data_IF_319484487250
#
_entry.id   IF_319484487250
#
_cell.length_a   1.000
_cell.length_b   1.000
_cell.length_c   1.000
_cell.angle_alpha   90.00
_cell.angle_beta   90.00
_cell.angle_gamma   90.00
#
_symmetry.space_group_name_H-M   'P 1'
#
loop_
_entity.id
_entity.type
_entity.pdbx_description
1 polymer ?
#
# COMPACT_ATOMS: atom_id res chain seq x y z
N UNK A 1 -13.79 4.08 -4.65
CA UNK A 1 -15.39 4.13 -5.12
C UNK A 1 -16.42 4.58 -3.89
N UNK A 2 -17.02 5.86 -3.71
CA UNK A 2 -17.78 6.29 -2.77
C UNK A 2 -19.10 5.24 -2.74
N UNK A 3 -18.86 4.54 -1.78
CA UNK A 3 -21.05 3.50 -1.74
C UNK A 3 -21.75 4.79 -1.52
N UNK A 4 -22.76 4.16 -1.08
CA UNK A 4 -24.54 4.79 -2.02
C UNK A 4 -24.69 5.72 -0.26
N UNK A 5 -23.55 6.00 0.81
CA UNK A 5 -23.79 5.84 2.11
C UNK A 5 -22.82 7.19 2.64
N UNK A 6 -22.32 7.44 1.51
CA UNK A 6 -21.26 8.23 1.70
C UNK A 6 -19.83 8.16 2.95
N UNK A 7 -19.43 7.10 3.01
CA UNK A 7 -18.74 6.29 4.06
C UNK A 7 -17.60 5.85 2.88
N UNK A 8 -16.19 6.26 3.14
CA UNK A 8 -15.73 5.75 2.60
C UNK A 8 -15.15 4.74 3.11
N UNK A 9 -15.11 3.38 2.07
CA UNK A 9 -14.45 1.71 2.20
C UNK A 9 -13.82 2.16 3.03
N UNK A 10 -13.83 1.18 4.06
CA UNK A 10 -12.58 0.85 5.27
C UNK A 10 -11.32 0.32 4.26
N UNK A 11 -11.57 -0.41 3.18
CA UNK A 11 -10.28 -0.48 2.79
C UNK A 11 -9.37 0.47 1.78
N UNK A 12 -10.53 1.15 1.38
CA UNK A 12 -9.91 3.17 0.97
C UNK A 12 -9.34 3.48 1.88
N UNK A 13 -9.39 3.38 3.12
CA UNK A 13 -9.05 4.32 4.25
C UNK A 13 -7.86 3.66 4.92
N UNK A 14 -7.69 2.08 4.92
CA UNK A 14 -6.67 1.51 4.55
C UNK A 14 -5.37 1.71 3.68
N UNK A 15 -5.95 1.50 2.52
CA UNK A 15 -4.92 2.25 1.42
C UNK A 15 -4.25 3.53 1.42
N UNK A 16 -4.99 4.28 1.75
CA UNK A 16 -4.67 5.67 1.93
C UNK A 16 -3.78 6.09 3.32
N UNK A 17 -3.76 5.03 5.16
CA UNK A 17 -3.40 5.46 5.59
C UNK A 17 -1.95 4.74 5.43
N UNK A 18 -1.92 3.98 4.44
CA UNK A 18 -0.19 2.76 4.08
C UNK A 18 0.51 3.38 3.02
N UNK A 19 -0.42 4.11 2.58
CA UNK A 19 0.50 4.33 1.09
C UNK A 19 1.90 5.63 0.83
N UNK A 20 1.95 5.82 2.47
CA UNK A 20 3.19 6.49 3.10
C UNK A 20 4.50 5.85 3.19
N UNK A 21 3.84 4.44 3.96
CA UNK A 21 4.86 3.55 4.61
C UNK A 21 5.58 2.71 2.87
N UNK A 22 4.81 2.42 2.11
CA UNK A 22 5.05 2.44 0.61
C UNK A 22 6.41 3.02 0.32
N UNK A 23 6.04 4.65 0.31
CA UNK A 23 6.97 5.58 -0.14
C UNK A 23 8.31 5.63 0.50
N UNK A 24 8.23 5.26 1.81
CA UNK A 24 9.36 5.28 2.41
C UNK A 24 10.12 3.81 2.18
N UNK A 25 9.67 2.42 2.24
CA UNK A 25 10.08 1.21 1.84
C UNK A 25 11.08 1.49 0.63
N UNK A 26 10.13 1.79 -0.52
CA UNK A 26 10.18 2.17 -1.91
C UNK A 26 12.11 2.89 -1.67
N UNK A 27 12.06 4.13 -0.88
CA UNK A 27 13.15 4.84 -0.77
C UNK A 27 14.73 4.43 -0.16
N UNK A 28 14.33 3.53 0.59
CA UNK A 28 15.26 2.84 1.16
C UNK A 28 15.56 1.66 0.59
N UNK A 29 14.94 0.80 0.09
CA UNK A 29 14.96 -0.21 -1.10
C UNK A 29 16.33 0.37 -2.26
N UNK A 30 16.09 1.83 -2.38
CA UNK A 30 16.26 2.79 -3.87
C UNK A 30 17.69 2.46 -3.46
N UNK A 31 18.05 3.32 -2.42
CA UNK A 31 19.56 3.21 -1.03
C UNK A 31 20.67 2.15 -1.59
N UNK A 32 19.83 0.89 -1.39
CA UNK A 32 20.69 -0.07 -1.46
C UNK A 32 20.45 -0.98 -3.28
N UNK A 33 20.14 -0.56 -4.06
CA UNK A 33 19.69 -0.70 -5.85
C UNK A 33 20.55 -0.31 -6.62
N UNK A 34 20.90 -1.01 -7.59
CA UNK A 34 21.77 -0.33 -8.76
C UNK A 34 20.88 1.09 -9.31
N UNK A 35 21.85 1.67 -10.08
CA UNK A 35 21.08 3.51 -10.63
C UNK A 35 20.22 2.64 -11.70
N UNK A 36 20.02 1.51 -12.27
CA UNK A 36 19.09 1.36 -13.64
C UNK A 36 17.77 0.60 -12.74
N UNK A 37 17.78 0.80 -11.40
CA UNK A 37 16.30 0.41 -10.97
C UNK A 37 15.88 1.98 -10.64
N UNK A 38 14.34 2.04 -11.23
CA UNK A 38 13.68 2.94 -11.10
C UNK A 38 13.05 3.06 -9.40
N UNK A 39 12.83 4.39 -8.90
CA UNK A 39 12.15 4.71 -7.54
C UNK A 39 10.75 4.34 -7.89
N UNK A 40 10.23 5.05 -9.27
CA UNK A 40 8.79 4.81 -9.56
C UNK A 40 8.50 3.38 -9.58
N UNK A 41 9.29 2.25 -10.48
CA UNK A 41 8.76 1.21 -10.08
C UNK A 41 8.51 0.61 -9.06
N UNK A 42 9.53 0.55 -8.17
CA UNK A 42 9.43 0.31 -6.99
C UNK A 42 8.00 0.66 -5.91
N UNK A 43 7.87 2.11 -6.20
CA UNK A 43 6.62 2.78 -5.64
C UNK A 43 5.27 1.60 -6.16
N UNK A 44 5.08 1.53 -7.39
CA UNK A 44 3.94 1.06 -8.20
C UNK A 44 3.73 -0.42 -7.81
N UNK A 45 5.05 -1.12 -7.87
CA UNK A 45 5.35 -2.76 -7.56
C UNK A 45 4.59 -2.72 -6.34
N UNK A 46 5.27 -1.58 -4.93
CA UNK A 46 4.52 -1.53 -3.91
C UNK A 46 3.41 -1.30 -3.38
N UNK A 47 2.85 -0.30 -4.29
CA UNK A 47 1.58 -0.03 -4.12
C UNK A 47 0.40 -1.19 -4.45
N UNK A 48 0.94 -2.02 -5.81
CA UNK A 48 0.01 -3.39 -6.17
C UNK A 48 0.10 -4.29 -5.12
N UNK A 49 0.96 -4.64 -4.74
CA UNK A 49 1.14 -5.27 -3.10
C UNK A 49 0.08 -4.60 -1.61
N UNK A 50 0.25 -3.56 -1.66
CA UNK A 50 -0.13 -2.84 -1.15
C UNK A 50 -1.94 -3.45 -0.59
N UNK A 51 -2.37 -2.80 -2.47
CA UNK A 51 -3.61 -3.13 -2.92
C UNK A 51 -4.29 -4.40 -2.60
N UNK A 52 -3.37 -5.64 -2.79
CA UNK A 52 -3.69 -7.20 -2.70
C UNK A 52 -3.54 -7.38 -1.17
N UNK A 53 -2.84 -7.18 -0.55
CA UNK A 53 -2.57 -7.44 0.77
C UNK A 53 -4.34 -6.42 1.76
N UNK A 54 -4.69 -5.23 1.54
CA UNK A 54 -5.87 -4.93 1.69
C UNK A 54 -6.93 -5.11 1.40
N UNK A 55 -6.77 -5.86 0.07
CA UNK A 55 -8.05 -6.54 -0.30
C UNK A 55 -8.27 -8.15 0.41
N UNK A 56 -7.29 -8.64 0.90
CA UNK A 56 -7.29 -10.02 1.22
C UNK A 56 -6.99 -9.93 2.99
N UNK A 57 -7.13 -8.85 3.96
CA UNK A 57 -7.34 -8.39 5.03
C UNK A 57 -8.54 -8.42 5.38
N UNK A 58 -8.59 -9.84 6.89
CA UNK A 58 -9.95 -10.25 7.36
C UNK A 58 -9.11 -10.02 8.89
N UNK A 59 -10.14 -8.66 9.65
CA UNK A 59 -9.42 -8.57 11.02
C UNK A 59 -10.07 -9.58 12.40
N UNK A 60 -10.26 -10.89 11.59
CA UNK A 60 -10.34 -11.77 12.11
C UNK A 60 -9.82 -12.30 12.27
N UNK A 61 -8.33 -12.72 11.65
CA UNK A 61 -7.47 -13.27 11.68
C UNK A 61 -6.30 -12.95 13.21
N UNK A 62 -6.70 -11.93 13.78
CA UNK A 62 -6.03 -11.50 15.00
C UNK A 62 -4.68 -10.44 14.75
N UNK A 63 -4.66 -10.31 13.31
CA UNK A 63 -3.43 -9.64 13.17
C UNK A 63 -3.80 -8.50 13.02
N UNK A 64 -3.05 -6.78 13.03
CA UNK A 64 -3.18 -5.89 12.60
C UNK A 64 -2.62 -5.67 11.51
N UNK A 65 -3.23 -5.03 10.76
CA UNK A 65 -3.33 -4.43 9.66
C UNK A 65 -1.89 -3.34 9.67
#
# INVERSE_FOLDING_TARGET
>A
MYTAHGKKDQKDVLLDQHAILVKKLAYQLKAKLPPSVELDDLIQAGMMGLLDAVNRYEDTHGAQF
#
